data_IF_874478032837
#
_entry.id   IF_874478032837
#
_cell.length_a   1.000
_cell.length_b   1.000
_cell.length_c   1.000
_cell.angle_alpha   90.00
_cell.angle_beta   90.00
_cell.angle_gamma   90.00
#
_symmetry.space_group_name_H-M   'P 1'
#
loop_
_entity.id
_entity.type
_entity.pdbx_description
1 polymer ?
#
# COMPACT_ATOMS: atom_id res chain seq x y z
N UNK A 1 4.57 8.76 -3.38
CA UNK A 1 6.26 7.99 -3.90
C UNK A 1 5.91 6.36 -4.58
N UNK A 2 5.30 5.79 -4.24
CA UNK A 2 4.80 4.50 -5.03
C UNK A 2 4.80 4.48 -6.20
N UNK A 3 4.26 5.30 -6.94
CA UNK A 3 4.20 5.02 -8.69
C UNK A 3 6.15 5.32 -9.11
N UNK A 4 7.31 5.99 -8.35
CA UNK A 4 8.02 6.35 -8.54
C UNK A 4 8.92 4.92 -7.97
N UNK A 5 8.40 4.35 -7.22
CA UNK A 5 9.34 3.26 -7.01
C UNK A 5 9.27 2.23 -7.45
N UNK A 6 7.80 2.10 -8.20
CA UNK A 6 7.69 1.10 -9.19
C UNK A 6 8.56 0.97 -10.26
N UNK A 7 8.76 2.45 -10.76
CA UNK A 7 9.57 2.62 -11.87
C UNK A 7 11.14 2.51 -11.81
N UNK A 8 11.20 2.46 -10.30
CA UNK A 8 12.85 2.25 -9.97
C UNK A 8 12.80 1.00 -10.25
N UNK A 9 11.90 -0.04 -9.69
CA UNK A 9 11.83 -1.64 -9.89
C UNK A 9 11.85 -1.75 -11.04
N UNK A 10 11.01 -1.61 -11.95
CA UNK A 10 10.45 -2.10 -13.21
C UNK A 10 12.00 -1.74 -14.02
N UNK A 11 12.55 -0.41 -13.93
CA UNK A 11 13.11 -0.21 -15.20
C UNK A 11 14.88 0.17 -14.82
N UNK A 12 14.93 0.65 -13.65
CA UNK A 12 16.83 0.96 -13.16
C UNK A 12 17.07 -0.64 -12.53
N UNK A 13 16.18 -1.41 -11.31
CA UNK A 13 16.86 -2.56 -10.32
C UNK A 13 17.21 -3.66 -11.45
N UNK A 14 15.94 -4.15 -12.10
CA UNK A 14 16.23 -5.23 -13.53
C UNK A 14 16.40 -6.33 -12.47
N UNK A 15 16.40 -7.16 -11.38
CA UNK A 15 16.73 -7.86 -10.36
C UNK A 15 15.70 -8.99 -10.68
N UNK A 16 15.91 -10.52 -10.91
CA UNK A 16 15.24 -11.44 -10.98
C UNK A 16 15.86 -12.01 -9.74
N UNK A 17 13.58 -12.22 -8.87
CA UNK A 17 13.12 -12.19 -7.85
C UNK A 17 12.77 -11.29 -6.85
N UNK A 18 12.85 -11.47 -5.86
CA UNK A 18 12.04 -10.30 -4.69
C UNK A 18 12.92 -8.99 -4.75
N UNK A 19 11.96 -7.88 -4.72
CA UNK A 19 13.27 -6.75 -4.49
C UNK A 19 12.30 -5.87 -3.62
N UNK A 20 13.10 -5.71 -2.45
CA UNK A 20 12.58 -4.58 -1.48
C UNK A 20 13.32 -3.27 -1.19
N UNK A 21 12.25 -2.32 -1.17
CA UNK A 21 12.10 -0.89 -1.35
C UNK A 21 12.13 0.23 0.04
N UNK A 22 12.80 1.23 0.39
CA UNK A 22 11.99 1.77 1.41
C UNK A 22 12.24 3.14 1.20
N UNK A 23 11.27 4.08 1.65
CA UNK A 23 11.26 5.35 1.28
C UNK A 23 11.23 6.09 2.66
N UNK A 24 11.50 7.28 2.71
CA UNK A 24 10.97 8.75 3.05
C UNK A 24 10.63 9.98 2.82
N UNK A 25 9.91 10.88 2.40
CA UNK A 25 10.01 12.23 1.51
C UNK A 25 8.82 12.71 1.77
N UNK A 26 8.79 14.17 1.65
CA UNK A 26 7.90 14.81 1.53
C UNK A 26 6.60 14.59 0.16
N UNK A 27 5.48 14.51 0.19
CA UNK A 27 5.01 15.11 -0.82
C UNK A 27 4.09 15.84 -0.86
N UNK A 28 3.31 16.46 -2.35
CA UNK A 28 2.43 17.84 -2.18
C UNK A 28 0.99 17.18 -2.84
N UNK A 29 0.29 17.31 -2.31
CA UNK A 29 -1.11 17.42 -2.49
C UNK A 29 -2.16 18.82 -3.06
N UNK A 30 -2.52 18.71 -4.35
CA UNK A 30 -2.87 20.36 -4.59
C UNK A 30 -4.02 20.30 -3.96
N UNK A 31 -4.99 19.49 -3.34
CA UNK A 31 -6.08 19.64 -2.19
C UNK A 31 -5.96 19.55 -1.11
N UNK A 32 -5.72 19.83 -0.23
CA UNK A 32 -6.34 19.17 1.22
C UNK A 32 -7.37 18.11 1.23
N UNK A 33 -6.60 16.49 1.62
CA UNK A 33 -7.46 15.44 2.16
C UNK A 33 -8.33 15.63 3.38
N UNK A 34 -8.03 16.38 3.97
CA UNK A 34 -9.36 16.50 5.09
C UNK A 34 -9.15 17.86 5.61
N UNK A 35 -10.05 18.41 6.56
CA UNK A 35 -10.26 19.56 7.20
C UNK A 35 -9.09 20.64 7.80
N UNK A 36 -8.03 19.72 8.11
CA UNK A 36 -7.11 19.71 9.36
C UNK A 36 -5.43 19.05 8.76
N UNK A 37 -5.37 18.76 7.29
CA UNK A 37 -3.94 18.20 6.57
C UNK A 37 -3.01 19.30 6.32
N UNK A 38 -1.83 19.31 6.16
CA UNK A 38 -0.93 19.92 5.70
C UNK A 38 -0.90 19.15 4.24
N UNK A 39 -0.89 20.35 3.34
CA UNK A 39 -0.51 19.87 1.82
C UNK A 39 0.75 19.55 1.41
N UNK A 40 1.83 19.55 2.93
CA UNK A 40 3.42 18.24 2.17
C UNK A 40 3.52 17.52 3.53
N UNK A 41 2.84 16.61 3.63
CA UNK A 41 2.91 15.40 3.96
C UNK A 41 4.07 14.65 4.18
N UNK A 42 4.66 14.24 5.20
CA UNK A 42 6.18 13.12 4.78
C UNK A 42 5.32 12.18 4.51
N UNK A 43 5.61 11.11 3.67
CA UNK A 43 5.31 9.99 3.04
C UNK A 43 6.20 8.93 3.71
N UNK A 44 6.36 7.93 4.58
CA UNK A 44 7.49 6.64 4.88
C UNK A 44 6.49 5.60 4.58
N UNK A 45 7.63 4.80 3.89
CA UNK A 45 7.31 3.36 3.57
C UNK A 45 7.99 2.21 2.95
N UNK A 46 7.76 1.58 2.74
CA UNK A 46 8.15 0.34 1.96
C UNK A 46 7.53 -0.62 1.30
N UNK A 47 7.90 -0.97 0.32
CA UNK A 47 7.62 -2.12 -0.97
C UNK A 47 7.97 -2.99 -1.19
N UNK A 48 7.25 -4.61 -1.55
CA UNK A 48 8.01 -5.77 -2.02
C UNK A 48 7.51 -5.70 -3.07
N UNK A 49 8.48 -6.41 -3.87
CA UNK A 49 7.52 -6.24 -5.54
C UNK A 49 8.68 -7.78 -6.28
N UNK A 50 8.02 -8.60 -6.99
CA UNK A 50 8.44 -9.89 -7.55
C UNK A 50 7.97 -11.13 -6.38
N UNK A 51 7.41 -10.92 -5.45
CA UNK A 51 6.95 -11.95 -5.23
C UNK A 51 5.19 -12.13 -4.50
N UNK A 52 4.77 -13.19 -5.67
CA UNK A 52 3.03 -13.00 -5.34
C UNK A 52 2.48 -13.65 -4.10
N UNK A 53 3.01 -14.46 -2.93
CA UNK A 53 3.03 -15.20 -2.09
C UNK A 53 2.59 -14.39 -0.87
N UNK A 54 1.40 -15.22 -0.10
CA UNK A 54 1.00 -14.41 1.28
C UNK A 54 1.49 -14.06 2.12
N UNK A 55 3.46 -14.80 2.12
CA UNK A 55 4.36 -14.82 2.98
C UNK A 55 4.88 -12.90 2.37
N UNK A 56 5.12 -12.46 1.64
CA UNK A 56 5.73 -11.11 0.85
C UNK A 56 4.14 -10.26 1.56
N UNK A 57 3.06 -10.46 1.88
CA UNK A 57 2.30 -9.50 2.77
C UNK A 57 2.38 -9.38 4.54
N UNK A 58 3.00 -10.96 4.44
CA UNK A 58 2.85 -11.17 6.23
C UNK A 58 4.68 -10.60 6.31
N UNK A 59 5.37 -10.71 5.53
CA UNK A 59 6.92 -9.76 5.60
C UNK A 59 6.66 -8.32 5.93
N UNK A 60 6.02 -7.62 4.63
CA UNK A 60 5.86 -6.05 5.00
C UNK A 60 4.60 -5.88 6.39
N UNK A 61 4.17 -6.48 6.63
CA UNK A 61 3.21 -6.35 8.22
C UNK A 61 3.60 -6.39 8.89
N UNK A 62 4.80 -7.47 8.94
CA UNK A 62 5.56 -7.82 10.54
C UNK A 62 6.98 -6.50 10.28
N UNK A 63 7.24 -6.04 9.40
CA UNK A 63 8.27 -4.91 9.59
C UNK A 63 7.49 -3.46 9.94
N UNK A 64 6.09 -3.08 9.14
CA UNK A 64 5.59 -2.46 9.61
C UNK A 64 4.96 -2.56 11.24
N UNK A 65 4.70 -3.59 11.95
CA UNK A 65 4.55 -3.94 13.24
C UNK A 65 5.86 -3.79 14.49
N UNK A 66 6.96 -4.64 13.75
CA UNK A 66 7.92 -3.93 14.08
C UNK A 66 8.39 -2.38 14.00
N UNK A 67 8.20 -1.48 13.10
CA UNK A 67 8.73 -0.22 12.93
C UNK A 67 7.65 0.53 14.02
N UNK A 68 6.56 0.57 14.55
CA UNK A 68 5.71 0.98 15.39
C UNK A 68 5.59 0.56 16.67
N UNK A 69 6.20 -0.60 16.86
CA UNK A 69 6.86 -1.20 18.66
C UNK A 69 8.01 -0.39 18.49
N UNK A 70 9.13 -0.36 17.59
CA UNK A 70 10.75 0.60 17.68
C UNK A 70 9.55 2.19 18.18
N UNK A 71 9.13 3.14 17.36
CA UNK A 71 8.56 3.70 18.15
C UNK A 71 7.68 4.05 18.78
N UNK A 72 7.09 2.95 19.78
CA UNK A 72 6.51 2.77 20.93
C UNK A 72 5.25 3.73 21.19
N UNK A 73 4.53 3.03 19.80
CA UNK A 73 2.95 3.60 19.24
C UNK A 73 2.22 2.66 20.45
N UNK A 74 1.58 3.38 21.18
CA UNK A 74 0.47 2.34 21.77
C UNK A 74 -0.58 1.73 21.08
N UNK A 75 -1.61 1.00 21.67
CA UNK A 75 -2.44 0.70 21.29
C UNK A 75 -3.07 0.34 19.77
N UNK A 76 -1.62 -0.16 19.24
CA UNK A 76 -2.20 -0.55 17.30
C UNK A 76 -3.47 -1.30 16.94
N UNK A 77 -4.47 -0.89 16.30
CA UNK A 77 -5.38 -1.53 15.69
C UNK A 77 -5.02 -1.91 14.12
N UNK A 78 -4.80 -2.79 13.66
CA UNK A 78 -4.88 -2.84 12.14
C UNK A 78 -5.86 -3.79 11.65
N UNK A 79 -6.84 -3.20 10.63
CA UNK A 79 -7.57 -3.44 9.60
C UNK A 79 -7.44 -4.38 8.78
N UNK A 80 -7.89 -5.47 8.23
CA UNK A 80 -7.75 -6.31 6.99
C UNK A 80 -8.39 -6.39 6.05
N UNK A 81 -8.69 -6.32 4.89
CA UNK A 81 -9.81 -6.58 3.89
C UNK A 81 -8.76 -7.05 2.54
N UNK A 82 -9.40 -7.78 1.75
CA UNK A 82 -9.42 -8.61 0.84
C UNK A 82 -10.07 -8.10 -0.23
N UNK A 83 -10.08 -7.04 -1.95
CA UNK A 83 -11.14 -6.64 -2.56
C UNK A 83 -11.40 -8.11 -3.65
N UNK A 84 -10.89 -9.43 -2.90
CA UNK A 84 -11.55 -10.58 -3.98
C UNK A 84 -12.22 -10.95 -3.39
N UNK A 85 -12.59 -10.49 -2.63
CA UNK A 85 -13.85 -11.14 -1.78
C UNK A 85 -15.03 -10.45 -2.32
N UNK A 86 -15.09 -9.34 -2.03
CA UNK A 86 -16.35 -8.04 -3.08
C UNK A 86 -16.35 -8.55 -4.28
N UNK A 87 -15.12 -8.83 -5.17
CA UNK A 87 -15.18 -9.04 -6.53
C UNK A 87 -15.93 -10.52 -6.48
N UNK A 88 -15.77 -11.36 -5.76
CA UNK A 88 -16.06 -12.70 -5.94
C UNK A 88 -17.77 -12.69 -5.65
N UNK A 89 -17.97 -11.88 -5.04
CA UNK A 89 -19.43 -11.59 -4.59
C UNK A 89 -20.14 -10.59 -5.69
N UNK A 90 -19.63 -9.92 -6.19
CA UNK A 90 -20.36 -8.87 -7.52
C UNK A 90 -20.37 -9.58 -8.02
N UNK A 91 -19.71 -10.79 -8.78
CA UNK A 91 -19.60 -11.75 -10.13
C UNK A 91 -20.43 -12.55 -9.91
N UNK A 92 -20.42 -13.18 -8.39
CA UNK A 92 -21.93 -14.39 -8.03
C UNK A 92 -23.49 -13.92 -8.38
N UNK A 93 -23.42 -12.38 -7.97
CA UNK A 93 -24.47 -11.64 -8.71
C UNK A 93 -25.10 -11.09 -9.22
N UNK A 94 -23.89 -11.33 -10.68
CA UNK A 94 -24.10 -10.61 -11.76
C UNK A 94 -23.96 -9.45 -12.24
N UNK A 95 -23.17 -9.12 -11.19
CA UNK A 95 -23.38 -6.98 -10.80
C UNK A 95 -22.20 -7.20 -12.24
N UNK A 96 -22.38 -6.18 -13.15
CA UNK A 96 -20.99 -5.99 -13.83
C UNK A 96 -20.79 -4.54 -13.73
N UNK A 97 -19.13 -4.13 -14.05
CA UNK A 97 -18.23 -3.45 -13.77
C UNK A 97 -18.87 -1.88 -13.87
N UNK A 98 -19.96 -1.54 -14.61
CA UNK A 98 -20.23 -0.44 -14.85
C UNK A 98 -21.80 0.50 -13.43
N UNK A 99 -21.84 -0.66 -12.76
CA UNK A 99 -22.37 -0.34 -10.91
C UNK A 99 -20.95 0.04 -10.15
N UNK A 100 -19.94 -0.44 -10.81
CA UNK A 100 -18.72 -0.37 -9.11
C UNK A 100 -18.06 1.32 -9.49
N UNK A 101 -18.38 2.09 -10.62
CA UNK A 101 -17.93 3.64 -10.54
C UNK A 101 -18.53 4.73 -9.90
N UNK A 102 -19.59 4.50 -9.16
CA UNK A 102 -20.66 5.36 -8.56
C UNK A 102 -20.63 5.34 -7.13
N UNK A 103 -19.63 4.54 -6.27
CA UNK A 103 -19.66 4.59 -5.08
C UNK A 103 -18.21 5.00 -4.49
#
# INVERSE_FOLDING_TARGET
>A
ITPQVARIDAHTLRREGPSRLCYAGSVLHAQPRALSSSRSPIQLGAELYGDASPSSDVEVISLMLAMLQLADVPDVHMDLGHVGIYRGLARAAGLSGEVEQQG
#
